data_IF_492746943593
#
_entry.id   IF_492746943593
#
_cell.length_a   1.000
_cell.length_b   1.000
_cell.length_c   1.000
_cell.angle_alpha   90.00
_cell.angle_beta   90.00
_cell.angle_gamma   90.00
#
_symmetry.space_group_name_H-M   'P 1'
#
loop_
_entity.id
_entity.type
_entity.pdbx_description
1 polymer ?
#
# COMPACT_ATOMS: atom_id res chain seq x y z
N UNK A 1 30.03 49.40 -34.05
CA UNK A 1 30.42 49.09 -32.83
C UNK A 1 29.36 47.87 -32.50
N UNK A 2 29.65 46.74 -32.35
CA UNK A 2 28.07 45.61 -32.20
C UNK A 2 28.19 45.08 -30.78
N UNK A 3 27.52 45.60 -29.83
CA UNK A 3 27.35 44.98 -28.74
C UNK A 3 26.84 43.79 -28.59
N UNK A 4 27.31 42.62 -28.74
CA UNK A 4 27.17 41.07 -28.37
C UNK A 4 27.49 40.94 -27.05
N UNK A 5 26.71 41.61 -26.35
CA UNK A 5 26.69 40.97 -24.75
C UNK A 5 25.95 39.67 -24.34
N UNK A 6 27.13 39.13 -23.76
CA UNK A 6 26.10 38.10 -22.50
C UNK A 6 25.12 37.46 -22.58
N UNK A 7 25.17 36.43 -23.89
CA UNK A 7 23.91 35.88 -23.40
C UNK A 7 24.83 34.30 -22.86
N UNK A 8 26.35 34.01 -23.18
CA UNK A 8 26.17 32.61 -22.55
C UNK A 8 26.66 32.58 -20.88
N UNK A 9 26.63 32.78 -20.04
CA UNK A 9 26.15 33.30 -18.62
C UNK A 9 25.01 32.56 -18.47
N UNK A 10 23.97 32.97 -18.98
CA UNK A 10 22.27 33.19 -18.63
C UNK A 10 22.42 31.26 -19.15
N UNK A 11 22.59 31.52 -20.21
CA UNK A 11 22.21 29.87 -20.77
C UNK A 11 23.07 28.50 -19.92
N UNK A 12 24.23 29.24 -19.77
CA UNK A 12 25.12 27.80 -18.89
C UNK A 12 24.22 27.36 -17.47
N UNK A 13 23.86 28.69 -16.82
CA UNK A 13 22.98 28.27 -16.04
C UNK A 13 21.60 27.69 -15.73
N UNK A 14 21.08 28.23 -17.19
CA UNK A 14 19.61 27.36 -17.63
C UNK A 14 20.06 26.37 -17.90
N UNK A 15 21.33 25.84 -18.06
CA UNK A 15 21.11 24.45 -18.81
C UNK A 15 21.93 23.67 -17.29
N UNK A 16 22.41 24.35 -16.52
CA UNK A 16 23.03 23.68 -14.90
C UNK A 16 21.78 23.53 -14.33
N UNK A 17 20.65 24.40 -14.62
CA UNK A 17 19.42 24.04 -13.77
C UNK A 17 18.56 23.04 -13.98
N UNK A 18 18.63 22.88 -15.79
CA UNK A 18 17.75 21.63 -16.02
C UNK A 18 18.10 20.48 -16.21
N UNK A 19 19.75 20.23 -16.41
CA UNK A 19 20.60 19.40 -15.79
C UNK A 19 19.84 18.82 -14.30
N UNK A 20 20.04 19.36 -13.06
CA UNK A 20 19.75 19.45 -11.75
C UNK A 20 18.58 19.17 -11.45
N UNK A 21 17.03 19.65 -12.36
CA UNK A 21 15.88 19.55 -12.47
C UNK A 21 15.76 17.44 -12.63
N UNK A 22 16.39 17.40 -14.43
CA UNK A 22 16.51 15.85 -14.84
C UNK A 22 16.93 15.40 -13.36
N UNK A 23 17.83 15.53 -12.68
CA UNK A 23 18.24 14.21 -11.85
C UNK A 23 17.97 14.10 -10.62
N UNK A 24 17.14 15.21 -10.46
CA UNK A 24 15.87 15.33 -8.92
C UNK A 24 15.08 14.18 -9.32
N UNK A 25 14.06 14.33 -10.80
CA UNK A 25 13.12 13.39 -11.39
C UNK A 25 14.10 12.29 -11.61
N UNK A 26 15.15 12.16 -12.00
CA UNK A 26 15.49 10.80 -11.84
C UNK A 26 15.71 9.87 -10.70
N UNK A 27 16.06 10.32 -9.76
CA UNK A 27 16.14 10.32 -8.37
C UNK A 27 14.88 9.67 -7.48
N UNK A 28 14.29 10.46 -7.70
CA UNK A 28 12.91 10.41 -7.54
C UNK A 28 11.70 9.69 -7.95
N UNK A 29 12.21 8.81 -9.80
CA UNK A 29 11.14 8.02 -9.92
C UNK A 29 11.83 6.69 -9.66
N UNK A 30 12.66 6.07 -9.04
CA UNK A 30 13.09 4.73 -8.29
C UNK A 30 12.58 4.57 -7.13
N UNK A 31 11.98 3.32 -7.65
CA UNK A 31 11.24 2.75 -5.74
C UNK A 31 11.53 0.69 -6.10
N UNK A 32 11.99 0.77 -4.41
CA UNK A 32 12.21 -0.81 -4.66
C UNK A 32 10.68 -1.47 -3.97
N UNK A 33 10.59 -2.59 -4.45
CA UNK A 33 9.49 -4.02 -3.84
C UNK A 33 10.22 -4.92 -3.33
N UNK A 34 9.96 -5.25 -2.28
CA UNK A 34 10.50 -6.28 -1.22
C UNK A 34 10.05 -7.23 -1.46
N UNK A 35 10.48 -8.43 -1.24
CA UNK A 35 9.64 -10.05 -1.28
C UNK A 35 8.63 -10.15 -0.76
N UNK A 36 8.01 -9.44 0.17
CA UNK A 36 7.10 -9.70 0.95
C UNK A 36 5.60 -8.46 1.42
N UNK A 37 5.95 -7.66 0.21
CA UNK A 37 5.33 -6.96 -0.19
C UNK A 37 4.80 -6.83 -1.60
N UNK A 38 3.64 -6.23 -1.97
CA UNK A 38 2.73 -5.42 -3.20
C UNK A 38 3.28 -4.39 -3.03
N UNK A 39 3.91 -3.74 -4.55
CA UNK A 39 4.09 -2.71 -4.71
C UNK A 39 2.86 -2.49 -5.12
N UNK A 40 2.02 -1.23 -4.84
CA UNK A 40 1.01 -0.54 -6.00
C UNK A 40 1.64 0.90 -5.79
N UNK A 41 1.36 1.08 -7.45
CA UNK A 41 1.42 2.72 -8.05
C UNK A 41 0.06 3.03 -8.18
N UNK A 42 -0.45 3.99 -7.59
CA UNK A 42 -1.56 4.67 -7.81
C UNK A 42 -0.97 6.06 -8.37
N UNK A 43 -2.29 6.27 -9.50
CA UNK A 43 -2.31 7.79 -10.23
C UNK A 43 -3.45 8.10 -10.38
N UNK A 44 -3.78 9.76 -10.16
CA UNK A 44 -4.58 10.30 -9.45
C UNK A 44 -5.49 9.61 -9.13
N UNK A 45 -5.50 8.99 -7.91
CA UNK A 45 -6.30 8.06 -7.06
C UNK A 45 -6.86 7.49 -7.55
N UNK A 46 -6.27 6.34 -8.89
CA UNK A 46 -6.29 5.08 -8.99
C UNK A 46 -5.29 4.40 -9.39
N UNK A 47 -5.62 2.96 -9.06
CA UNK A 47 -4.68 1.64 -9.28
C UNK A 47 -4.25 1.58 -9.91
N UNK A 48 -3.09 2.40 -10.70
CA UNK A 48 -2.84 1.80 -11.94
C UNK A 48 -1.59 0.82 -12.51
N UNK A 49 -1.05 0.04 -11.62
CA UNK A 49 -0.17 -0.91 -11.42
C UNK A 49 0.03 -1.33 -10.47
N UNK A 50 0.10 -3.05 -10.21
CA UNK A 50 0.04 -3.39 -8.63
C UNK A 50 1.92 -4.72 -9.35
N UNK A 51 2.72 -4.29 -8.79
CA UNK A 51 3.80 -5.16 -8.62
C UNK A 51 4.20 -6.58 -7.64
N UNK A 52 4.00 -7.66 -8.19
CA UNK A 52 3.94 -8.90 -7.22
C UNK A 52 5.48 -9.10 -7.51
N UNK A 53 6.42 -8.97 -7.94
CA UNK A 53 7.88 -9.54 -8.09
C UNK A 53 8.41 -8.20 -7.06
N UNK A 54 9.17 -8.82 -6.18
CA UNK A 54 10.83 -7.59 -5.69
C UNK A 54 11.51 -7.44 -6.75
N UNK A 55 11.50 -6.15 -6.73
CA UNK A 55 12.61 -5.48 -7.92
C UNK A 55 12.85 -4.13 -8.03
N UNK A 56 13.98 -3.28 -8.49
CA UNK A 56 13.63 -2.28 -8.59
C UNK A 56 13.03 -1.43 -9.99
N UNK A 57 12.26 -0.62 -9.25
CA UNK A 57 11.03 -0.46 -11.07
C UNK A 57 10.90 1.15 -10.66
N UNK A 58 10.54 1.63 -11.98
CA UNK A 58 10.20 3.04 -12.48
C UNK A 58 8.70 3.28 -12.01
N UNK A 59 8.64 4.77 -11.44
CA UNK A 59 8.12 5.65 -11.88
C UNK A 59 7.58 6.74 -11.96
N UNK A 60 6.31 8.00 -12.62
CA UNK A 60 6.46 9.04 -12.72
C UNK A 60 6.52 10.05 -11.61
N UNK A 61 7.56 10.80 -10.92
CA UNK A 61 7.60 12.01 -9.90
C UNK A 61 6.54 12.75 -9.90
N UNK A 62 5.70 13.60 -9.12
CA UNK A 62 4.62 14.18 -8.76
C UNK A 62 3.03 13.48 -9.58
N UNK A 63 3.19 12.67 -10.29
CA UNK A 63 2.05 11.93 -10.99
C UNK A 63 1.64 10.87 -10.28
N UNK A 64 2.09 9.96 -9.81
CA UNK A 64 2.40 9.06 -9.19
C UNK A 64 2.75 8.91 -7.91
N UNK A 65 2.19 7.64 -7.14
CA UNK A 65 2.96 7.43 -6.22
C UNK A 65 2.47 6.28 -5.87
N UNK A 66 3.46 5.46 -4.58
CA UNK A 66 3.52 4.13 -4.77
C UNK A 66 3.32 3.82 -3.01
N UNK A 67 2.70 2.65 -2.75
CA UNK A 67 1.96 2.40 -1.32
C UNK A 67 2.42 0.69 -1.21
N UNK A 68 2.95 0.43 -0.47
CA UNK A 68 3.14 -1.37 -0.21
C UNK A 68 1.92 -1.79 0.64
N UNK A 69 1.68 -3.13 0.44
CA UNK A 69 0.47 -3.99 0.95
C UNK A 69 1.71 -5.39 1.24
N UNK A 70 1.07 -6.47 2.89
CA UNK A 70 1.84 -6.61 2.67
C UNK A 70 1.62 -8.22 2.44
N UNK A 71 2.61 -8.88 1.92
CA UNK A 71 2.53 -10.30 1.24
C UNK A 71 2.47 -11.82 1.96
N UNK A 72 2.82 -11.44 3.44
CA UNK A 72 2.86 -12.25 4.20
C UNK A 72 1.35 -12.37 4.86
N UNK A 73 2.04 -13.72 5.84
CA UNK A 73 0.24 -13.98 6.53
C UNK A 73 0.15 -13.11 7.77
N UNK A 74 -1.18 -12.42 7.81
CA UNK A 74 -1.20 -11.83 8.92
C UNK A 74 -1.75 -12.50 10.23
N UNK A 75 -1.63 -12.01 11.44
CA UNK A 75 -2.09 -13.00 12.41
C UNK A 75 -3.00 -11.52 13.36
N UNK A 76 -4.30 -12.19 13.16
CA UNK A 76 -5.45 -10.88 13.76
C UNK A 76 -6.29 -11.84 15.26
N UNK A 77 -5.42 -11.61 16.12
CA UNK A 77 -6.33 -11.77 17.33
C UNK A 77 -7.75 -11.24 17.48
N UNK A 78 -8.73 -11.88 17.57
CA UNK A 78 -10.16 -11.61 17.54
C UNK A 78 -10.17 -11.05 19.16
N UNK A 79 -11.31 -10.08 19.27
CA UNK A 79 -11.36 -9.77 21.17
C UNK A 79 -11.97 -11.05 22.06
N UNK A 80 -11.58 -10.93 23.02
CA UNK A 80 -12.11 -11.80 24.17
C UNK A 80 -13.57 -11.93 24.02
N UNK A 81 -14.47 -13.01 23.86
CA UNK A 81 -16.24 -12.54 23.96
C UNK A 81 -16.62 -13.58 24.48
N UNK A 82 -17.90 -13.33 25.64
CA UNK A 82 -18.48 -13.94 26.65
C UNK A 82 -19.26 -14.63 25.41
N UNK A 83 -19.48 -15.51 25.20
CA UNK A 83 -20.59 -16.33 24.48
C UNK A 83 -21.43 -17.49 25.34
N UNK A 84 -22.58 -17.01 25.26
CA UNK A 84 -24.11 -18.00 26.57
C UNK A 84 -24.30 -18.99 25.30
N UNK A 85 -23.79 -20.15 25.94
CA UNK A 85 -24.55 -21.77 25.03
C UNK A 85 -25.71 -22.02 25.31
N UNK A 86 -26.02 -22.93 24.74
CA UNK A 86 -27.72 -22.91 24.66
C UNK A 86 -27.94 -23.61 26.02
N UNK A 87 -26.93 -24.29 26.77
CA UNK A 87 -27.02 -24.64 28.36
C UNK A 87 -27.22 -24.02 29.18
N UNK A 88 -27.20 -22.32 28.79
CA UNK A 88 -27.05 -20.97 29.62
C UNK A 88 -25.73 -21.04 30.22
N UNK A 89 -24.54 -21.15 30.02
CA UNK A 89 -23.45 -21.39 30.56
C UNK A 89 -22.48 -20.22 29.80
N UNK A 90 -21.85 -18.94 31.15
CA UNK A 90 -21.44 -18.54 30.25
C UNK A 90 -19.76 -19.02 29.31
N UNK A 91 -18.91 -18.75 28.42
CA UNK A 91 -17.49 -19.44 28.24
C UNK A 91 -17.34 -17.99 27.54
N UNK A 92 -16.02 -17.93 27.71
CA UNK A 92 -15.02 -17.05 27.55
C UNK A 92 -14.45 -17.76 26.42
N UNK A 93 -14.75 -17.16 24.80
CA UNK A 93 -13.83 -17.85 23.86
C UNK A 93 -12.66 -16.76 23.16
N UNK A 94 -11.32 -17.12 23.36
CA UNK A 94 -10.22 -16.78 22.66
C UNK A 94 -9.71 -17.34 21.56
N UNK A 95 -9.79 -16.66 20.28
CA UNK A 95 -9.48 -16.95 18.91
C UNK A 95 -8.40 -15.67 18.22
N UNK A 96 -7.98 -16.54 17.38
CA UNK A 96 -7.37 -15.94 16.20
C UNK A 96 -7.54 -16.12 15.24
N UNK A 97 -7.05 -15.16 13.78
CA UNK A 97 -6.98 -15.80 12.64
C UNK A 97 -5.80 -15.76 11.63
N UNK A 98 -5.49 -16.46 10.81
CA UNK A 98 -4.14 -16.15 10.03
C UNK A 98 -5.31 -16.11 8.58
N UNK A 99 -4.43 -14.45 8.30
CA UNK A 99 -4.98 -14.49 6.61
C UNK A 99 -4.33 -14.01 6.38
N UNK A 100 -3.92 -13.72 4.69
CA UNK A 100 -3.20 -13.19 3.74
C UNK A 100 -4.22 -12.14 2.58
N UNK A 101 -3.00 -11.47 2.07
CA UNK A 101 -3.60 -10.94 0.62
C UNK A 101 -3.51 -11.66 -0.56
N UNK A 102 -4.32 -12.12 -1.39
CA UNK A 102 -3.85 -12.96 -2.14
C UNK A 102 -3.96 -12.16 -3.42
N UNK A 103 -5.08 -11.01 -3.56
CA UNK A 103 -5.36 -10.29 -4.97
C UNK A 103 -5.28 -9.22 -3.99
N UNK A 104 -4.03 -7.97 -4.38
CA UNK A 104 -4.22 -6.77 -4.31
C UNK A 104 -4.65 -5.82 -4.43
N UNK A 105 -5.06 -6.28 -5.68
CA UNK A 105 -5.87 -4.84 -6.36
C UNK A 105 -7.47 -4.96 -6.07
N UNK A 106 -7.93 -6.28 -6.11
CA UNK A 106 -9.21 -6.58 -5.38
C UNK A 106 -9.60 -6.18 -3.62
N UNK A 107 -8.51 -6.21 -3.22
CA UNK A 107 -8.21 -6.05 -1.50
C UNK A 107 -8.46 -4.31 -1.88
N UNK A 108 -7.81 -3.63 -2.39
CA UNK A 108 -7.68 -2.35 -2.87
C UNK A 108 -9.11 -1.53 -2.95
N UNK A 109 -9.57 -1.98 -4.14
CA UNK A 109 -11.08 -1.98 -4.33
C UNK A 109 -12.19 -2.26 -3.55
N UNK A 110 -11.87 -3.68 -2.63
CA UNK A 110 -12.98 -4.04 -1.92
C UNK A 110 -13.12 -3.46 -0.34
N UNK A 111 -11.55 -2.90 0.16
CA UNK A 111 -11.14 -2.40 1.68
C UNK A 111 -10.77 -1.69 1.36
N UNK A 112 -10.07 -0.39 0.39
CA UNK A 112 -9.69 0.80 0.33
C UNK A 112 -8.31 0.42 0.68
N UNK A 113 -7.41 -0.48 0.64
CA UNK A 113 -6.51 -1.00 0.77
C UNK A 113 -5.80 -1.38 2.18
N UNK A 114 -6.96 -1.07 3.48
CA UNK A 114 -6.54 -0.69 4.41
C UNK A 114 -6.88 -2.16 4.89
N UNK A 115 -5.69 -2.40 5.91
CA UNK A 115 -5.85 -4.01 6.63
C UNK A 115 -6.99 -3.61 7.91
N UNK A 116 -6.48 -2.92 8.92
CA UNK A 116 -8.00 -2.61 9.73
C UNK A 116 -9.39 -2.70 9.38
N UNK A 117 -9.53 -2.28 8.00
CA UNK A 117 -11.01 -2.84 7.46
C UNK A 117 -10.96 -4.43 7.04
N UNK A 118 -10.43 -5.19 6.34
CA UNK A 118 -10.10 -6.14 6.61
C UNK A 118 -10.11 -7.44 8.20
N UNK A 119 -9.34 -6.57 8.98
CA UNK A 119 -9.60 -7.33 10.17
C UNK A 119 -11.05 -6.94 10.36
N UNK A 120 -11.69 -6.04 10.71
CA UNK A 120 -12.74 -5.80 11.31
C UNK A 120 -14.11 -6.66 10.00
N UNK A 121 -13.79 -7.07 9.24
CA UNK A 121 -14.85 -7.83 8.00
C UNK A 121 -14.42 -9.01 8.82
N UNK A 122 -13.39 -9.46 9.27
CA UNK A 122 -13.01 -10.74 9.75
C UNK A 122 -13.25 -10.51 10.84
N UNK A 123 -13.38 -10.45 11.66
CA UNK A 123 -14.14 -10.66 13.19
C UNK A 123 -15.79 -10.43 13.04
N UNK A 124 -16.13 -9.74 11.89
CA UNK A 124 -17.34 -10.06 11.99
C UNK A 124 -18.11 -11.12 10.95
N UNK A 125 -17.31 -11.35 10.67
CA UNK A 125 -17.54 -12.85 9.73
C UNK A 125 -17.29 -14.11 10.66
N UNK A 126 -16.40 -14.39 11.77
CA UNK A 126 -15.79 -15.40 12.50
C UNK A 126 -17.15 -15.20 14.01
N UNK A 127 -17.45 -13.66 14.21
CA UNK A 127 -18.11 -13.81 15.26
C UNK A 127 -19.91 -14.35 14.85
N UNK A 128 -20.00 -14.16 13.68
CA UNK A 128 -21.28 -14.49 13.05
C UNK A 128 -21.55 -15.82 12.98
N UNK A 129 -20.22 -16.96 12.38
CA UNK A 129 -19.98 -18.31 12.28
C UNK A 129 -19.85 -18.57 14.04
N UNK A 130 -19.41 -18.04 14.12
CA UNK A 130 -19.47 -18.63 16.06
C UNK A 130 -20.66 -18.78 16.58
N UNK A 131 -21.68 -17.71 16.81
CA UNK A 131 -22.93 -17.51 17.24
C UNK A 131 -23.90 -17.86 16.39
N UNK A 132 -23.35 -19.20 15.16
CA UNK A 132 -24.62 -19.73 14.54
C UNK A 132 -23.96 -21.40 15.26
N UNK A 133 -22.88 -21.41 15.54
CA UNK A 133 -22.37 -22.91 16.19
C UNK A 133 -22.69 -23.20 17.15
N UNK A 134 -22.70 -22.14 18.17
CA UNK A 134 -23.22 -21.98 19.51
C UNK A 134 -24.68 -22.21 20.14
#
# INVERSE_FOLDING_TARGET
>A
MSFTAGKKPLSRILAVVALLVILLILFGSVYIVHQNEYGIVWQFGAVNNVRSEPGLYFKVPFVQSVSTLPKTELLYDLPISDVITGDKHSMVLDSFALWRISDPRLFIESLSGSVANAESRINAIIYNALKTVI
#
